data_IF_078435294254
#
_entry.id   IF_078435294254
#
_cell.length_a   1.000
_cell.length_b   1.000
_cell.length_c   1.000
_cell.angle_alpha   90.00
_cell.angle_beta   90.00
_cell.angle_gamma   90.00
#
_symmetry.space_group_name_H-M   'P 1'
#
loop_
_entity.id
_entity.type
_entity.pdbx_description
1 polymer ?
#
# COMPACT_ATOMS: atom_id res chain seq x y z
N UNK A 1 11.30 -59.66 58.78
CA UNK A 1 11.85 -61.05 58.00
C UNK A 1 10.85 -60.54 56.32
N UNK A 2 10.92 -60.18 55.52
CA UNK A 2 10.65 -60.46 53.94
C UNK A 2 9.28 -60.31 53.68
N UNK A 3 8.99 -59.48 53.02
CA UNK A 3 7.80 -58.96 51.89
C UNK A 3 6.59 -58.33 52.31
N UNK A 4 6.53 -57.36 53.12
CA UNK A 4 5.64 -55.93 52.90
C UNK A 4 6.58 -54.73 52.25
N UNK A 5 7.46 -53.98 52.12
CA UNK A 5 8.29 -53.24 51.25
C UNK A 5 8.35 -53.42 50.18
N UNK A 6 7.18 -54.24 49.48
CA UNK A 6 7.15 -54.29 48.10
C UNK A 6 5.61 -53.24 47.62
N UNK A 7 4.90 -53.10 48.05
CA UNK A 7 3.28 -52.52 47.70
C UNK A 7 3.52 -50.91 47.94
N UNK A 8 4.69 -50.64 47.99
CA UNK A 8 4.59 -48.85 47.99
C UNK A 8 5.11 -48.12 46.63
N UNK A 9 5.23 -49.51 45.79
CA UNK A 9 5.67 -49.00 44.33
C UNK A 9 4.57 -48.94 43.23
N UNK A 10 3.45 -49.47 43.47
CA UNK A 10 2.79 -49.78 42.29
C UNK A 10 1.21 -49.29 42.23
N UNK A 11 0.81 -48.65 43.15
CA UNK A 11 -0.66 -47.85 43.64
C UNK A 11 -0.34 -46.35 43.74
N UNK A 12 0.75 -46.09 43.32
CA UNK A 12 0.64 -44.27 42.62
C UNK A 12 0.59 -43.80 41.48
N UNK A 13 -0.08 -44.60 40.38
CA UNK A 13 -0.29 -44.45 39.21
C UNK A 13 -1.71 -44.34 39.09
N UNK A 14 -2.39 -44.03 39.46
CA UNK A 14 -4.11 -43.83 39.43
C UNK A 14 -4.65 -42.21 39.93
N UNK A 15 -3.84 -41.08 39.18
CA UNK A 15 -4.48 -39.83 39.66
C UNK A 15 -3.77 -39.05 38.34
N UNK A 16 -4.99 -38.55 37.61
CA UNK A 16 -4.48 -37.63 36.57
C UNK A 16 -4.46 -37.97 34.79
N UNK A 17 -5.84 -38.37 34.61
CA UNK A 17 -6.38 -38.06 33.17
C UNK A 17 -6.57 -36.62 33.26
N UNK A 18 -5.49 -35.78 33.07
CA UNK A 18 -5.74 -34.79 32.57
C UNK A 18 -6.73 -34.21 31.37
N UNK A 19 -7.83 -34.27 31.53
CA UNK A 19 -8.54 -33.27 29.89
C UNK A 19 -8.43 -32.51 29.79
N UNK A 20 -7.38 -32.52 28.65
CA UNK A 20 -6.83 -31.89 27.66
C UNK A 20 -8.39 -31.32 26.80
N UNK A 21 -8.94 -30.34 27.35
CA UNK A 21 -10.09 -29.31 26.97
C UNK A 21 -9.04 -28.86 25.88
N UNK A 22 -8.68 -29.34 24.49
CA UNK A 22 -8.43 -28.92 23.18
C UNK A 22 -9.75 -27.57 22.91
N UNK A 23 -9.41 -26.61 23.40
CA UNK A 23 -10.54 -25.70 22.54
C UNK A 23 -10.42 -26.03 20.93
N UNK A 24 -11.09 -26.86 20.19
CA UNK A 24 -11.47 -26.17 19.29
C UNK A 24 -12.21 -25.30 18.53
N UNK A 25 -11.25 -24.32 18.46
CA UNK A 25 -11.74 -23.28 17.47
C UNK A 25 -12.88 -24.10 16.36
N UNK A 26 -13.94 -23.69 16.56
CA UNK A 26 -14.92 -24.59 15.04
C UNK A 26 -14.55 -23.57 14.30
N UNK A 27 -13.40 -23.68 13.79
CA UNK A 27 -13.37 -23.09 12.00
C UNK A 27 -13.86 -24.16 11.07
N UNK A 28 -15.40 -24.54 11.19
CA UNK A 28 -15.72 -25.32 10.55
C UNK A 28 -14.94 -24.84 8.74
N UNK A 29 -14.61 -25.65 7.94
CA UNK A 29 -14.46 -25.37 6.29
C UNK A 29 -15.55 -25.17 6.13
N UNK A 30 -15.24 -23.95 4.87
CA UNK A 30 -16.81 -23.46 4.01
C UNK A 30 -16.65 -24.78 3.46
N UNK A 31 -17.49 -24.98 3.46
CA UNK A 31 -18.39 -26.36 2.63
C UNK A 31 -18.13 -26.54 1.07
N UNK A 32 -17.95 -27.52 0.46
CA UNK A 32 -17.81 -27.48 -0.96
C UNK A 32 -18.18 -26.75 -2.07
N UNK A 33 -19.36 -26.23 -1.49
CA UNK A 33 -20.12 -25.30 -2.33
C UNK A 33 -19.54 -23.74 -1.17
N UNK A 34 -18.80 -23.22 -2.38
CA UNK A 34 -18.08 -22.07 -2.08
C UNK A 34 -19.12 -20.90 -3.02
N UNK A 35 -20.25 -20.65 -2.82
CA UNK A 35 -21.26 -19.87 -3.31
C UNK A 35 -21.51 -18.70 -2.43
N UNK A 36 -21.27 -17.38 -2.54
CA UNK A 36 -21.92 -16.25 -1.78
C UNK A 36 -22.46 -15.57 -2.82
N UNK A 37 -24.23 -15.14 -2.35
CA UNK A 37 -25.00 -14.72 -3.13
C UNK A 37 -25.27 -13.21 -1.95
N UNK A 38 -24.73 -13.18 -1.03
CA UNK A 38 -25.13 -12.01 -0.12
C UNK A 38 -23.61 -11.69 0.65
N UNK A 39 -23.27 -10.52 1.35
CA UNK A 39 -21.98 -10.38 1.63
C UNK A 39 -21.84 -11.05 3.47
N UNK A 40 -22.69 -11.51 3.93
CA UNK A 40 -22.48 -12.42 4.95
C UNK A 40 -22.47 -13.48 4.63
N UNK A 41 -22.51 -13.98 3.70
CA UNK A 41 -22.26 -15.63 3.09
C UNK A 41 -20.69 -15.15 2.50
N UNK A 42 -20.53 -14.12 1.77
CA UNK A 42 -18.79 -14.01 1.55
C UNK A 42 -17.84 -13.65 2.90
N UNK A 43 -18.18 -13.25 3.70
CA UNK A 43 -17.68 -12.77 4.93
C UNK A 43 -17.40 -14.16 5.68
N UNK A 44 -18.51 -15.50 5.36
CA UNK A 44 -18.76 -16.90 5.67
C UNK A 44 -17.55 -17.49 4.94
N UNK A 45 -17.04 -17.30 4.11
CA UNK A 45 -16.11 -17.77 3.48
C UNK A 45 -14.57 -17.28 3.80
N UNK A 46 -14.37 -16.39 4.81
CA UNK A 46 -13.09 -15.76 5.35
C UNK A 46 -12.98 -16.33 6.95
N UNK A 47 -11.83 -17.03 7.06
CA UNK A 47 -11.14 -16.88 8.95
C UNK A 47 -11.26 -15.47 8.85
N UNK A 48 -12.33 -15.19 10.46
CA UNK A 48 -12.28 -14.29 11.22
C UNK A 48 -10.66 -14.11 11.88
N UNK A 49 -10.50 -12.87 11.91
CA UNK A 49 -9.24 -12.00 12.49
C UNK A 49 -9.25 -11.07 13.14
N UNK A 50 -8.58 -9.90 13.66
CA UNK A 50 -8.63 -9.02 14.71
C UNK A 50 -7.34 -8.07 14.00
N UNK A 51 -7.12 -6.84 14.22
CA UNK A 51 -6.22 -6.18 14.37
C UNK A 51 -4.95 -6.42 15.15
N UNK A 52 -3.61 -6.52 16.08
CA UNK A 52 -3.15 -5.96 14.28
C UNK A 52 -2.67 -7.00 13.43
N UNK A 53 -2.65 -6.73 12.03
CA UNK A 53 -2.38 -8.14 11.04
C UNK A 53 -1.07 -7.22 10.20
N UNK A 54 -0.51 -8.87 9.52
CA UNK A 54 0.83 -8.70 8.96
C UNK A 54 0.83 -9.15 7.63
N UNK A 55 1.40 -9.11 6.78
CA UNK A 55 1.66 -10.11 5.58
C UNK A 55 2.79 -9.61 5.00
N UNK A 56 3.83 -10.84 4.95
CA UNK A 56 5.00 -11.05 4.43
C UNK A 56 5.26 -12.00 3.53
N UNK A 57 6.21 -11.66 2.29
CA UNK A 57 6.56 -12.57 1.16
C UNK A 57 6.70 -14.45 1.72
N UNK A 58 7.11 -14.52 2.35
CA UNK A 58 7.27 -16.28 2.99
C UNK A 58 5.71 -16.30 3.13
N UNK A 59 4.98 -15.87 3.45
CA UNK A 59 3.49 -15.69 3.81
C UNK A 59 2.77 -16.59 2.52
N UNK A 60 3.01 -15.84 1.28
CA UNK A 60 2.54 -15.65 0.18
C UNK A 60 3.11 -16.75 -0.37
N UNK A 61 4.43 -17.40 -0.44
CA UNK A 61 5.18 -18.60 -0.94
C UNK A 61 4.48 -19.74 -0.25
N UNK A 62 3.85 -20.01 0.46
CA UNK A 62 2.98 -21.16 0.94
C UNK A 62 1.97 -21.29 0.07
N UNK A 63 1.69 -23.09 -0.66
CA UNK A 63 0.84 -22.69 -1.60
C UNK A 63 -0.29 -23.27 -1.11
N UNK A 64 -1.26 -22.85 -1.28
CA UNK A 64 -2.76 -22.71 -0.98
C UNK A 64 -3.58 -23.84 -2.16
N UNK A 65 -4.01 -24.70 -1.34
CA UNK A 65 -5.29 -26.01 -1.89
C UNK A 65 -6.31 -24.79 -2.97
N UNK A 66 -6.44 -25.45 -4.27
CA UNK A 66 -7.41 -24.91 -5.11
C UNK A 66 -8.72 -25.02 -4.42
N UNK A 67 -9.29 -25.99 -3.34
CA UNK A 67 -9.99 -26.00 -2.50
C UNK A 67 -10.65 -24.74 -1.27
N UNK A 68 -9.90 -24.31 -1.47
CA UNK A 68 -9.88 -22.93 -0.57
C UNK A 68 -9.76 -21.78 -1.49
N UNK A 69 -10.01 -21.25 -3.07
CA UNK A 69 -10.46 -20.93 -4.01
C UNK A 69 -11.76 -20.26 -3.88
N UNK A 70 -12.02 -18.84 -4.18
CA UNK A 70 -13.41 -18.08 -4.26
C UNK A 70 -13.95 -18.40 -5.88
N UNK A 71 -15.16 -18.74 -5.92
CA UNK A 71 -15.95 -19.88 -7.19
C UNK A 71 -15.59 -17.99 -7.87
N UNK A 72 -14.92 -17.51 -8.97
CA UNK A 72 -15.23 -16.66 -10.19
C UNK A 72 -16.58 -15.76 -10.38
N UNK A 73 -17.56 -16.46 -10.08
CA UNK A 73 -18.87 -15.49 -9.51
C UNK A 73 -18.68 -14.76 -8.50
N UNK A 74 -18.39 -15.57 -7.39
CA UNK A 74 -18.21 -14.68 -5.97
C UNK A 74 -16.81 -13.55 -6.21
N UNK A 75 -16.17 -13.81 -7.20
CA UNK A 75 -15.12 -12.53 -7.50
C UNK A 75 -16.34 -11.94 -8.13
N UNK A 76 -16.37 -12.10 -9.13
CA UNK A 76 -16.99 -11.00 -10.02
C UNK A 76 -18.09 -10.16 -9.50
N UNK A 77 -18.84 -10.59 -8.41
CA UNK A 77 -20.18 -10.31 -7.72
C UNK A 77 -19.36 -9.51 -6.81
N UNK A 78 -18.17 -9.03 -5.78
CA UNK A 78 -17.46 -8.75 -4.86
C UNK A 78 -16.42 -7.69 -4.59
N UNK A 79 -16.22 -8.08 -5.67
CA UNK A 79 -14.45 -7.68 -6.51
C UNK A 79 -14.38 -6.95 -7.93
N UNK A 80 -14.36 -5.80 -7.69
CA UNK A 80 -13.39 -4.93 -9.41
C UNK A 80 -12.57 -5.80 -9.78
N UNK A 81 -12.64 -5.92 -11.09
CA UNK A 81 -11.21 -6.70 -11.78
C UNK A 81 -10.44 -5.60 -11.61
N UNK A 82 -10.71 -4.17 -11.73
CA UNK A 82 -9.20 -3.10 -11.14
C UNK A 82 -8.45 -3.32 -10.60
N UNK A 83 -9.06 -4.11 -9.08
CA UNK A 83 -7.95 -4.51 -7.94
C UNK A 83 -6.59 -4.45 -8.19
N UNK A 84 -6.51 -5.78 -9.49
CA UNK A 84 -5.25 -6.43 -9.93
C UNK A 84 -5.11 -6.35 -11.76
N UNK A 85 -5.43 -5.89 -12.08
CA UNK A 85 -5.69 -5.25 -13.66
C UNK A 85 -4.18 -5.03 -13.98
N UNK A 86 -3.41 -3.93 -13.06
CA UNK A 86 -2.64 -3.81 -13.31
C UNK A 86 -1.13 -4.45 -12.94
N UNK A 87 -1.46 -4.93 -12.07
CA UNK A 87 -0.41 -5.95 -11.40
C UNK A 87 -0.17 -7.46 -12.03
N UNK A 88 -1.56 -7.88 -12.60
CA UNK A 88 -1.92 -8.95 -13.55
C UNK A 88 -2.61 -8.80 -14.50
N UNK A 89 -1.60 -8.18 -15.49
CA UNK A 89 -2.38 -7.58 -16.88
C UNK A 89 -2.72 -9.22 -17.83
N UNK A 90 -3.98 -9.12 -18.28
CA UNK A 90 -4.63 -10.11 -18.95
C UNK A 90 -5.78 -11.26 -18.29
N UNK A 91 -6.19 -12.24 -18.59
CA UNK A 91 -7.05 -12.63 -17.92
C UNK A 91 -6.36 -14.41 -17.34
N UNK A 92 -7.82 -14.59 -16.12
CA UNK A 92 -7.72 -16.07 -15.46
C UNK A 92 -6.51 -15.51 -14.13
N UNK A 93 -7.30 -14.96 -12.96
CA UNK A 93 -6.89 -15.16 -11.32
C UNK A 93 -7.33 -15.83 -10.86
N UNK A 94 -6.96 -16.47 -9.86
CA UNK A 94 -7.52 -17.29 -8.81
C UNK A 94 -6.83 -16.41 -7.37
N UNK A 95 -8.62 -16.35 -6.91
CA UNK A 95 -8.57 -15.71 -5.57
C UNK A 95 -9.07 -16.01 -4.45
N UNK A 96 -8.11 -15.91 -3.11
CA UNK A 96 -8.28 -16.72 -1.82
C UNK A 96 -8.46 -15.77 -1.07
N UNK A 97 -9.58 -16.34 -0.09
CA UNK A 97 -9.72 -15.41 1.48
C UNK A 97 -8.60 -15.65 2.06
N UNK A 98 -8.07 -14.61 2.88
CA UNK A 98 -6.72 -14.68 3.79
C UNK A 98 -7.56 -14.54 5.28
N UNK A 99 -8.19 -13.58 5.41
CA UNK A 99 -8.89 -13.09 6.59
C UNK A 99 -9.98 -11.62 6.36
N UNK A 100 -10.72 -11.98 7.35
CA UNK A 100 -11.65 -10.85 7.11
C UNK A 100 -11.68 -9.98 9.01
N UNK A 101 -11.53 -8.87 8.41
CA UNK A 101 -11.23 -7.93 10.15
C UNK A 101 -12.94 -7.35 10.38
N UNK A 102 -13.39 -7.05 11.40
CA UNK A 102 -14.02 -5.75 11.52
C UNK A 102 -13.48 -4.84 11.91
N UNK A 103 -13.34 -4.01 11.47
CA UNK A 103 -12.58 -2.36 11.07
C UNK A 103 -14.08 -1.27 11.30
N UNK A 104 -14.24 -0.58 12.82
CA UNK A 104 -14.75 0.73 12.68
C UNK A 104 -16.05 0.66 11.88
N UNK A 105 -16.50 1.23 11.31
CA UNK A 105 -18.00 1.20 10.31
C UNK A 105 -17.76 0.18 8.98
N UNK A 106 -17.13 -0.85 9.12
CA UNK A 106 -16.99 -1.76 8.25
C UNK A 106 -16.29 -2.84 8.46
N UNK A 107 -15.44 -3.33 7.33
CA UNK A 107 -14.76 -4.68 7.28
C UNK A 107 -13.64 -4.56 6.13
N UNK A 108 -12.83 -4.92 6.71
CA UNK A 108 -11.62 -5.42 6.18
C UNK A 108 -11.32 -7.00 5.65
N UNK A 109 -10.87 -7.01 4.37
CA UNK A 109 -11.00 -8.36 3.65
C UNK A 109 -9.59 -8.27 3.05
N UNK A 110 -8.78 -8.92 3.52
CA UNK A 110 -7.31 -9.38 2.90
C UNK A 110 -7.50 -10.96 1.99
N UNK A 111 -7.54 -10.44 0.57
CA UNK A 111 -7.20 -11.16 -0.34
C UNK A 111 -6.28 -11.72 -0.87
N UNK A 112 -5.75 -12.98 -1.47
CA UNK A 112 -5.05 -13.56 -2.22
C UNK A 112 -5.18 -13.67 -3.59
N UNK A 113 -4.61 -12.87 -4.47
CA UNK A 113 -4.45 -13.04 -5.96
C UNK A 113 -3.60 -13.59 -6.38
N UNK A 114 -3.37 -15.05 -7.12
CA UNK A 114 -2.66 -15.40 -7.99
C UNK A 114 -2.52 -15.15 -9.73
N UNK A 115 -1.75 -15.24 -10.25
CA UNK A 115 -1.42 -15.66 -11.65
C UNK A 115 -0.16 -16.49 -11.97
N UNK A 116 -0.33 -17.83 -12.25
CA UNK A 116 0.79 -18.43 -12.21
C UNK A 116 1.54 -18.49 -11.02
N UNK A 117 3.00 -18.14 -11.23
CA UNK A 117 3.84 -18.00 -10.10
C UNK A 117 3.74 -16.97 -9.05
N UNK A 118 3.14 -16.05 -9.81
CA UNK A 118 3.45 -14.27 -9.55
C UNK A 118 1.97 -14.37 -7.95
N UNK A 119 2.09 -13.77 -7.09
CA UNK A 119 1.57 -13.97 -6.03
C UNK A 119 1.57 -12.09 -5.44
N UNK A 120 -0.04 -11.71 -5.25
CA UNK A 120 -0.56 -10.55 -4.24
C UNK A 120 -1.07 -11.08 -3.29
N UNK A 121 -1.23 -9.88 -2.33
CA UNK A 121 -2.03 -9.44 -0.94
C UNK A 121 -2.42 -8.39 -0.91
N UNK A 122 -4.29 -7.83 -0.89
CA UNK A 122 -4.53 -7.11 -1.27
C UNK A 122 -5.97 -7.06 0.10
N UNK A 123 -5.57 -5.50 0.48
CA UNK A 123 -6.51 -5.06 1.61
C UNK A 123 -7.58 -4.55 0.96
N UNK A 124 -8.69 -5.35 0.69
CA UNK A 124 -9.97 -4.59 0.40
C UNK A 124 -10.78 -4.06 1.67
N UNK A 125 -11.64 -2.79 1.75
CA UNK A 125 -12.52 -2.16 2.88
C UNK A 125 -13.55 -2.36 2.04
N UNK A 126 -14.67 -2.72 2.44
CA UNK A 126 -16.36 -2.68 2.26
C UNK A 126 -16.89 -1.63 3.48
N UNK A 127 -17.71 -0.98 3.52
CA UNK A 127 -18.60 -0.15 4.64
C UNK A 127 -19.93 -1.03 5.20
N UNK A 128 -20.49 -0.80 6.51
CA UNK A 128 -21.51 -1.17 6.56
C UNK A 128 -23.25 -1.67 5.73
N UNK A 129 -22.71 -0.55 4.45
CA UNK A 129 -24.06 -1.58 3.71
C UNK A 129 -23.26 -2.28 2.23
N UNK A 130 -22.20 -2.97 3.33
CA UNK A 130 -21.76 -4.15 2.06
C UNK A 130 -21.18 -3.86 1.05
N UNK A 131 -20.94 -2.29 0.81
CA UNK A 131 -20.05 -1.43 -0.78
C UNK A 131 -18.75 -1.29 -0.81
N UNK A 132 -18.26 -2.05 -1.70
CA UNK A 132 -16.48 -2.26 -2.03
C UNK A 132 -16.44 -1.01 -2.03
N UNK A 133 -15.13 0.12 -1.65
CA UNK A 133 -14.67 1.30 -1.54
C UNK A 133 -13.55 1.52 -2.50
N UNK A 134 -12.03 0.54 -1.81
CA UNK A 134 -11.39 0.48 -2.31
C UNK A 134 -10.30 -0.69 -1.84
N UNK A 135 -9.32 -0.97 -2.91
CA UNK A 135 -8.36 -2.11 -2.48
C UNK A 135 -6.79 -1.68 -2.20
N UNK A 136 -6.12 -1.59 -1.41
CA UNK A 136 -4.81 -1.09 -1.30
C UNK A 136 -3.89 -2.68 -1.30
N UNK A 137 -3.01 -2.81 -2.27
CA UNK A 137 -1.54 -3.57 -2.40
C UNK A 137 -1.37 -3.83 -1.58
N UNK A 138 -1.25 -4.89 -0.16
CA UNK A 138 -0.07 -4.79 1.13
C UNK A 138 1.15 -5.45 0.56
N UNK A 139 1.28 -6.65 -0.54
CA UNK A 139 2.42 -7.75 -0.60
C UNK A 139 2.60 -7.94 -1.98
N UNK A 140 3.65 -8.28 -2.52
CA UNK A 140 4.03 -8.57 -3.92
C UNK A 140 4.91 -9.60 -3.53
N UNK A 141 4.86 -10.77 -4.76
CA UNK A 141 5.87 -11.66 -4.73
C UNK A 141 5.90 -11.87 -6.13
N UNK A 142 7.09 -12.22 -6.66
CA UNK A 142 7.66 -13.52 -8.27
C UNK A 142 8.63 -13.92 -8.07
N UNK A 143 8.79 -15.20 -8.07
CA UNK A 143 9.84 -16.36 -8.43
C UNK A 143 11.46 -15.34 -8.41
N UNK A 144 11.14 -14.56 -9.77
CA UNK A 144 12.33 -13.96 -10.61
C UNK A 144 13.02 -12.65 -10.19
N UNK A 145 12.01 -11.90 -9.19
CA UNK A 145 12.37 -11.12 -8.62
C UNK A 145 13.18 -10.81 -7.01
N UNK A 146 14.08 -10.97 -6.56
CA UNK A 146 14.75 -11.17 -5.61
C UNK A 146 15.46 -10.12 -5.16
N UNK A 147 14.75 -9.04 -6.01
CA UNK A 147 15.50 -7.56 -5.27
C UNK A 147 14.51 -6.98 -4.53
N UNK A 148 13.04 -6.67 -4.87
CA UNK A 148 12.19 -5.90 -4.28
C UNK A 148 11.60 -6.87 -2.86
N UNK A 149 11.69 -6.72 -1.47
CA UNK A 149 11.08 -7.09 -0.82
C UNK A 149 9.98 -6.07 0.14
N UNK A 150 8.65 -6.51 -0.21
CA UNK A 150 7.58 -6.19 0.17
C UNK A 150 6.93 -6.86 1.63
N UNK A 151 7.21 -5.51 2.71
CA UNK A 151 6.32 -6.57 4.43
C UNK A 151 5.04 -5.57 4.42
N UNK A 152 3.53 -5.96 4.95
CA UNK A 152 2.82 -4.85 5.59
C UNK A 152 2.39 -5.24 7.11
N UNK A 153 1.93 -3.94 7.35
CA UNK A 153 1.90 -4.35 9.06
C UNK A 153 0.06 -3.38 9.35
N UNK A 154 -1.07 -3.83 9.42
CA UNK A 154 -2.07 -3.27 10.11
C UNK A 154 -1.88 -3.14 11.11
N UNK A 155 -1.99 -1.53 12.08
CA UNK A 155 -1.96 -1.43 13.35
C UNK A 155 -3.60 -1.92 14.06
N UNK A 156 -3.48 -1.54 15.43
CA UNK A 156 -4.76 -1.72 15.98
C UNK A 156 -5.99 -0.60 15.63
N UNK A 157 -5.31 0.58 15.29
CA UNK A 157 -6.05 1.68 15.01
C UNK A 157 -6.43 1.69 13.31
N UNK A 158 -5.86 0.66 12.69
CA UNK A 158 -6.33 0.65 10.77
C UNK A 158 -5.40 0.94 10.59
N UNK A 159 -4.07 1.66 10.52
CA UNK A 159 -2.84 2.57 10.12
C UNK A 159 -2.18 1.21 9.44
N UNK A 160 -1.87 1.40 7.67
CA UNK A 160 -1.36 0.56 7.38
C UNK A 160 0.10 1.22 6.93
N UNK A 161 1.06 0.43 7.20
CA UNK A 161 2.59 0.28 6.67
C UNK A 161 2.73 -0.42 5.87
N UNK A 162 3.63 0.01 4.84
CA UNK A 162 4.05 -1.14 3.90
C UNK A 162 5.72 -0.55 3.17
N UNK A 163 6.05 -1.57 3.97
CA UNK A 163 7.79 -1.52 3.59
C UNK A 163 7.67 -2.30 2.44
N UNK A 164 8.82 -1.33 1.64
CA UNK A 164 9.48 -1.63 0.42
C UNK A 164 11.23 -1.98 0.54
N UNK A 165 11.82 -2.88 0.82
CA UNK A 165 13.07 -3.19 0.95
C UNK A 165 13.63 -3.44 -0.18
N UNK A 166 14.48 -2.83 -0.87
CA UNK A 166 14.91 -2.13 -2.09
C UNK A 166 16.71 -2.36 -2.33
N UNK A 167 16.51 -3.42 -2.91
CA UNK A 167 18.31 -3.83 -2.63
C UNK A 167 19.12 -3.60 -3.78
N UNK A 168 19.80 -2.88 -3.73
CA UNK A 168 20.69 -2.10 -4.86
C UNK A 168 21.65 -2.68 -5.24
N UNK A 169 22.35 -3.00 -6.33
CA UNK A 169 23.35 -3.35 -6.50
C UNK A 169 25.30 -3.31 -6.10
N UNK A 170 24.83 -2.41 -4.55
CA UNK A 170 26.41 -2.41 -4.44
C UNK A 170 25.87 -2.89 -2.35
N UNK A 171 24.70 -3.85 -2.77
CA UNK A 171 24.26 -4.41 -1.44
C UNK A 171 24.12 -3.51 -0.31
N UNK A 172 23.62 -2.48 -0.43
CA UNK A 172 22.97 -1.60 0.51
C UNK A 172 21.06 -1.92 0.10
N UNK A 173 20.59 -1.87 1.73
CA UNK A 173 18.99 -1.79 1.68
C UNK A 173 18.40 -0.73 1.89
N UNK A 174 17.59 0.11 0.43
CA UNK A 174 16.75 1.24 1.01
C UNK A 174 15.51 0.44 1.33
N UNK A 175 15.14 1.14 2.44
CA UNK A 175 14.30 0.59 2.94
C UNK A 175 12.73 2.13 2.50
N UNK A 176 11.82 2.24 2.01
CA UNK A 176 11.02 2.92 1.86
C UNK A 176 9.53 2.54 2.41
N UNK A 177 8.92 3.24 3.57
CA UNK A 177 8.42 2.99 4.34
C UNK A 177 6.79 3.85 3.96
N UNK A 178 5.92 3.42 3.28
CA UNK A 178 4.38 4.19 2.88
C UNK A 178 3.61 3.90 3.76
N UNK A 179 3.13 4.94 4.50
CA UNK A 179 1.78 4.95 5.97
C UNK A 179 0.54 5.58 5.31
N UNK A 180 -0.39 4.40 5.08
CA UNK A 180 -1.68 4.38 4.71
C UNK A 180 -2.97 4.65 6.07
N UNK A 181 -3.84 5.83 5.60
CA UNK A 181 -4.71 5.62 6.16
C UNK A 181 -6.11 5.40 5.99
N UNK A 182 -7.01 4.78 6.20
CA UNK A 182 -8.22 4.99 5.93
C UNK A 182 -9.13 6.32 5.99
N UNK A 183 -9.95 7.27 5.03
CA UNK A 183 -10.55 8.18 5.18
C UNK A 183 -12.14 7.76 5.65
N UNK A 184 -12.80 9.12 5.96
CA UNK A 184 -13.86 8.74 5.93
C UNK A 184 -15.01 8.35 5.09
N UNK A 185 -14.29 8.61 3.64
CA UNK A 185 -15.16 8.18 2.13
C UNK A 185 -14.83 6.83 1.96
N UNK A 186 -14.44 6.13 3.01
CA UNK A 186 -13.82 4.89 2.53
C UNK A 186 -11.86 4.71 1.59
N UNK A 187 -11.22 5.39 1.66
CA UNK A 187 -10.49 5.49 1.02
C UNK A 187 -9.26 5.15 1.77
N UNK A 188 -8.03 4.50 1.49
CA UNK A 188 -6.86 4.46 1.67
C UNK A 188 -6.09 5.76 1.20
N UNK A 189 -5.96 6.72 2.38
CA UNK A 189 -5.08 7.98 1.69
C UNK A 189 -3.44 7.44 2.20
N UNK A 190 -2.35 8.17 1.15
CA UNK A 190 -0.91 7.97 1.70
C UNK A 190 -0.55 9.31 2.89
N UNK A 191 -0.72 8.88 4.04
CA UNK A 191 -0.06 10.20 5.14
C UNK A 191 1.14 10.36 5.06
N UNK A 192 1.91 9.16 4.81
CA UNK A 192 3.15 9.74 5.47
C UNK A 192 4.35 8.91 3.97
N UNK A 193 5.47 9.08 3.87
CA UNK A 193 6.29 8.54 3.28
C UNK A 193 7.82 8.50 4.01
N UNK A 194 8.34 8.09 4.33
CA UNK A 194 9.57 7.70 5.09
C UNK A 194 11.00 6.49 4.04
N UNK A 195 11.83 7.07 3.89
CA UNK A 195 12.85 6.81 3.27
C UNK A 195 14.30 6.49 3.82
N UNK A 196 15.07 5.70 4.14
CA UNK A 196 16.38 5.44 4.95
C UNK A 196 17.63 5.72 4.14
N UNK A 197 17.37 6.32 2.79
CA UNK A 197 18.61 6.51 1.70
C UNK A 197 17.86 7.35 0.81
N UNK A 198 18.94 7.69 -0.01
CA UNK A 198 18.12 8.48 -1.40
C UNK A 198 17.46 7.21 -2.94
N UNK A 199 16.50 7.87 -2.72
CA UNK A 199 16.27 7.33 -3.98
C UNK A 199 16.92 8.15 -5.52
N UNK A 200 17.63 7.87 -6.49
CA UNK A 200 17.45 8.00 -7.46
C UNK A 200 16.30 8.61 -8.22
N UNK A 201 16.39 9.47 -9.16
CA UNK A 201 15.20 10.12 -9.91
C UNK A 201 14.88 8.68 -10.81
N UNK A 202 15.51 7.81 -10.82
CA UNK A 202 15.11 6.41 -12.17
C UNK A 202 14.42 5.63 -11.45
N UNK A 203 14.30 5.46 -9.96
CA UNK A 203 13.81 4.53 -9.35
C UNK A 203 12.44 5.00 -8.37
N UNK A 204 12.57 6.43 -8.81
CA UNK A 204 11.17 7.19 -8.39
C UNK A 204 10.40 6.90 -9.30
N UNK A 205 9.06 6.32 -8.53
CA UNK A 205 7.81 6.25 -9.00
C UNK A 205 7.10 8.09 -9.03
N UNK A 206 6.77 8.71 -10.36
CA UNK A 206 5.93 10.10 -10.20
C UNK A 206 4.76 9.49 -10.80
N UNK A 207 3.66 9.65 -9.77
CA UNK A 207 2.07 8.94 -9.95
C UNK A 207 1.54 9.88 -10.93
N UNK A 208 1.81 10.64 -11.53
CA UNK A 208 1.32 11.90 -12.61
C UNK A 208 2.32 11.58 -13.64
N UNK A 209 2.80 11.49 -14.13
CA UNK A 209 4.03 11.55 -15.41
C UNK A 209 3.01 11.44 -16.64
N UNK A 210 2.35 10.57 -16.66
CA UNK A 210 1.47 10.09 -17.67
C UNK A 210 0.35 10.83 -17.90
N UNK A 211 -0.17 11.68 -17.18
CA UNK A 211 -1.06 13.11 -17.21
C UNK A 211 -0.70 13.70 -18.26
N UNK A 212 -1.36 14.73 -19.13
CA UNK A 212 -1.44 15.63 -20.10
C UNK A 212 -0.91 17.21 -19.12
N UNK A 213 0.34 17.38 -20.27
CA UNK A 213 1.30 18.15 -19.84
C UNK A 213 1.08 19.64 -20.93
N UNK A 214 -0.09 19.70 -21.04
CA UNK A 214 -0.51 20.89 -22.47
C UNK A 214 0.04 22.25 -21.79
N UNK A 215 -0.58 22.60 -20.19
CA UNK A 215 -0.04 23.91 -19.49
C UNK A 215 1.79 24.39 -19.99
N UNK A 216 1.98 25.57 -20.09
CA UNK A 216 2.90 26.52 -19.84
C UNK A 216 4.02 25.87 -19.11
N UNK A 217 3.20 25.68 -18.06
CA UNK A 217 4.37 25.24 -16.33
C UNK A 217 3.92 23.68 -15.95
N UNK A 218 3.18 23.24 -17.30
CA UNK A 218 3.40 21.92 -16.95
C UNK A 218 4.94 21.23 -17.64
N UNK A 219 5.16 20.04 -16.94
CA UNK A 219 6.63 19.59 -16.97
C UNK A 219 7.37 18.94 -15.52
N UNK A 220 8.60 18.27 -15.88
CA UNK A 220 8.78 17.84 -14.75
C UNK A 220 9.97 18.83 -13.93
N UNK A 221 10.45 19.31 -13.31
CA UNK A 221 11.39 20.17 -12.27
C UNK A 221 12.54 19.23 -11.43
N UNK A 222 13.66 19.19 -11.80
CA UNK A 222 14.86 19.06 -10.57
C UNK A 222 15.39 19.63 -9.88
N UNK A 223 15.67 19.64 -9.15
CA UNK A 223 16.91 20.55 -8.29
C UNK A 223 18.30 19.63 -8.27
N UNK A 224 18.34 17.96 -8.31
CA UNK A 224 19.39 17.48 -8.08
C UNK A 224 18.83 15.90 -8.68
N UNK A 225 19.88 14.82 -8.31
CA UNK A 225 19.22 13.17 -8.72
C UNK A 225 18.55 13.00 -7.89
N UNK A 226 18.07 13.50 -6.92
CA UNK A 226 17.14 12.71 -6.03
C UNK A 226 16.12 14.04 -5.60
N UNK A 227 15.70 14.90 -6.34
CA UNK A 227 14.21 15.60 -5.69
C UNK A 227 14.11 16.37 -7.25
N UNK A 228 12.59 16.19 -7.36
CA UNK A 228 11.48 16.72 -8.57
C UNK A 228 9.97 17.14 -8.26
N UNK A 229 9.94 18.18 -8.74
CA UNK A 229 8.70 18.57 -8.85
C UNK A 229 7.95 19.04 -9.96
N UNK A 230 6.79 17.78 -10.48
CA UNK A 230 6.20 17.50 -11.42
C UNK A 230 5.04 18.05 -11.49
N UNK A 231 4.96 18.98 -12.38
CA UNK A 231 3.59 19.90 -12.41
C UNK A 231 2.85 19.10 -13.90
N UNK A 232 1.39 18.77 -13.65
CA UNK A 232 0.59 18.44 -15.13
C UNK A 232 -1.07 19.75 -15.00
N UNK A 233 -1.57 19.19 -15.84
CA UNK A 233 -2.75 19.48 -15.82
C UNK A 233 -3.91 19.33 -15.38
N UNK A 234 -4.42 20.73 -14.69
CA UNK A 234 -5.61 19.89 -14.31
C UNK A 234 -6.99 19.92 -14.21
N UNK A 235 -8.52 19.73 -13.48
CA UNK A 235 -9.37 19.31 -14.30
C UNK A 235 -9.97 20.48 -15.19
N UNK A 236 -9.35 22.04 -15.02
CA UNK A 236 -9.70 23.33 -15.61
C UNK A 236 -8.23 24.04 -15.97
N UNK A 237 -8.39 25.03 -16.80
CA UNK A 237 -7.13 26.35 -16.69
C UNK A 237 -6.49 26.80 -15.40
N UNK A 238 -7.91 26.40 -14.02
CA UNK A 238 -7.02 27.19 -13.05
C UNK A 238 -6.73 26.49 -12.12
N UNK A 239 -6.47 25.01 -12.42
CA UNK A 239 -6.19 24.03 -11.36
C UNK A 239 -5.13 23.67 -12.21
N UNK A 240 -3.95 22.86 -11.26
CA UNK A 240 -2.77 21.96 -12.09
C UNK A 240 -2.81 20.54 -10.85
N UNK A 241 -1.71 19.51 -10.88
CA UNK A 241 -1.80 19.09 -10.31
C UNK A 241 0.00 18.73 -10.06
N UNK A 242 0.07 18.41 -9.12
CA UNK A 242 1.52 18.64 -8.49
C UNK A 242 1.95 16.82 -7.54
N UNK A 243 3.33 16.91 -8.33
CA UNK A 243 4.07 15.80 -7.06
C UNK A 243 4.96 16.60 -7.40
N UNK A 244 5.60 16.17 -5.63
CA UNK A 244 7.14 16.46 -5.45
C UNK A 244 7.61 15.25 -4.67
N UNK A 245 9.07 15.33 -4.68
CA UNK A 245 9.42 14.92 -3.47
C UNK A 245 10.86 15.09 -4.09
N UNK A 246 11.88 15.25 -2.37
CA UNK A 246 12.45 15.93 -1.62
C UNK A 246 13.74 15.06 -1.25
N UNK A 247 15.08 15.30 -1.37
CA UNK A 247 15.88 14.39 -0.19
C UNK A 247 16.81 15.26 -0.57
N UNK A 248 17.48 15.56 1.07
CA UNK A 248 18.39 16.25 1.70
C UNK A 248 19.12 15.29 2.22
N UNK A 249 20.68 14.90 1.40
CA UNK A 249 21.43 14.11 1.84
C UNK A 249 22.37 14.51 3.17
N UNK A 250 22.51 16.01 3.25
CA UNK A 250 23.01 16.52 4.53
C UNK A 250 22.02 16.08 6.15
N UNK A 251 21.00 16.47 5.60
CA UNK A 251 20.06 16.34 7.38
C UNK A 251 19.37 14.66 7.07
N UNK A 252 19.29 14.09 6.16
CA UNK A 252 19.41 12.23 5.70
C UNK A 252 17.43 12.99 5.79
N UNK A 253 16.89 13.25 5.42
CA UNK A 253 15.69 14.19 5.30
C UNK A 253 14.79 14.10 3.47
N UNK A 254 13.64 13.24 3.53
CA UNK A 254 13.04 13.44 2.61
C UNK A 254 11.72 13.34 2.30
N UNK A 255 10.91 13.52 1.64
CA UNK A 255 9.38 13.48 1.83
C UNK A 255 8.49 14.02 0.11
N UNK A 256 7.39 13.19 0.47
CA UNK A 256 6.64 12.80 -0.78
C UNK A 256 5.61 14.05 -0.51
N UNK A 257 4.61 15.08 -1.72
CA UNK A 257 3.36 15.46 -1.63
C UNK A 257 3.10 15.10 -2.99
N UNK A 258 1.30 15.25 -3.53
CA UNK A 258 0.99 15.05 -4.16
C UNK A 258 -0.60 16.17 -4.07
N UNK A 259 -1.02 16.24 -4.73
CA UNK A 259 -2.22 17.37 -4.44
C UNK A 259 -2.83 18.13 -5.80
N UNK A 260 -4.07 19.00 -6.12
CA UNK A 260 -4.20 19.76 -6.92
C UNK A 260 -4.08 21.27 -6.34
N UNK A 261 -3.11 21.62 -6.54
CA UNK A 261 -3.24 23.43 -6.45
C UNK A 261 -3.89 24.12 -7.43
N UNK A 262 -4.71 25.36 -7.33
CA UNK A 262 -4.80 26.57 -7.90
C UNK A 262 -4.02 27.54 -8.52
N UNK A 263 -4.33 28.11 -9.54
CA UNK A 263 -3.45 29.43 -10.08
C UNK A 263 -4.41 30.58 -9.57
N UNK A 264 -3.49 31.27 -8.58
CA UNK A 264 -3.76 32.63 -7.74
C UNK A 264 -3.87 33.90 -9.08
N UNK A 265 -2.84 33.59 -9.20
CA UNK A 265 -2.62 34.45 -10.85
C UNK A 265 -2.08 33.95 -11.51
N UNK A 266 -1.00 34.74 -12.83
CA UNK A 266 -0.14 34.26 -14.17
C UNK A 266 0.68 33.39 -13.91
N UNK A 267 1.47 33.09 -12.56
CA UNK A 267 2.55 32.73 -12.68
C UNK A 267 2.78 32.54 -10.85
N UNK A 268 1.87 32.59 -10.29
CA UNK A 268 1.96 31.77 -9.19
C UNK A 268 0.03 30.79 -8.44
N UNK A 269 0.66 30.18 -8.01
CA UNK A 269 -0.42 29.10 -7.56
C UNK A 269 -0.53 28.41 -6.04
N UNK A 270 -1.23 27.43 -5.65
CA UNK A 270 -0.95 27.55 -3.87
C UNK A 270 -1.84 26.16 -4.18
N UNK A 271 -1.33 25.56 -3.30
CA UNK A 271 -2.11 24.22 -2.42
C UNK A 271 -2.41 24.19 -0.90
N UNK A 272 -3.49 23.61 -0.98
CA UNK A 272 -3.97 23.62 0.62
C UNK A 272 -4.44 22.52 1.21
N UNK A 273 -3.93 22.20 1.91
CA UNK A 273 -4.85 20.51 2.40
C UNK A 273 -6.04 20.71 3.26
N UNK A 274 -7.28 20.05 2.93
CA UNK A 274 -8.46 19.99 3.20
C UNK A 274 -8.64 19.87 4.56
N UNK A 275 -7.49 19.29 5.38
CA UNK A 275 -7.67 18.52 6.45
C UNK A 275 -6.75 19.19 7.48
N UNK A 276 -5.75 20.24 7.15
CA UNK A 276 -4.58 20.48 7.93
C UNK A 276 -3.67 21.81 8.11
N UNK A 277 -3.03 22.47 8.63
CA UNK A 277 -2.53 23.54 7.94
C UNK A 277 -1.64 23.70 7.14
N UNK A 278 -1.45 22.65 6.34
CA UNK A 278 -0.32 22.51 5.58
C UNK A 278 -0.50 23.14 4.15
N UNK A 279 -0.31 24.15 3.65
CA UNK A 279 -0.31 24.93 2.56
C UNK A 279 1.30 24.74 2.06
N UNK A 280 0.87 25.03 0.21
CA UNK A 280 2.42 25.22 -0.79
C UNK A 280 1.91 25.92 -1.53
N UNK A 281 2.78 26.84 -1.20
CA UNK A 281 2.76 28.29 -2.46
C UNK A 281 4.33 27.88 -3.62
N UNK A 282 3.39 28.00 -5.15
CA UNK A 282 4.20 28.09 -6.15
C UNK A 282 4.57 29.51 -7.02
N UNK A 283 5.46 29.57 -6.90
CA UNK A 283 6.23 30.72 -8.14
C UNK A 283 6.87 30.19 -9.03
N UNK A 284 5.61 30.17 -10.10
CA UNK A 284 6.50 29.89 -11.73
C UNK A 284 7.06 30.96 -12.12
N UNK A 285 8.59 30.50 -12.47
CA UNK A 285 9.25 31.35 -13.95
C UNK A 285 9.30 30.65 -15.30
N UNK A 286 9.95 30.95 -16.38
CA UNK A 286 10.43 30.26 -17.62
C UNK A 286 11.48 29.13 -16.71
N UNK A 287 10.92 28.08 -17.13
CA UNK A 287 11.96 27.23 -17.00
C UNK A 287 11.85 26.92 -15.57
N UNK A 288 11.54 27.49 -14.51
CA UNK A 288 11.53 27.09 -12.84
C UNK A 288 10.35 26.95 -12.13
N UNK A 289 10.06 26.33 -11.25
CA UNK A 289 9.40 26.72 -9.90
C UNK A 289 9.97 26.28 -8.89
N UNK A 290 9.15 27.64 -8.08
CA UNK A 290 10.08 27.83 -6.54
C UNK A 290 8.86 27.11 -6.03
N UNK A 291 9.32 26.39 -4.86
CA UNK A 291 7.94 26.00 -4.07
C UNK A 291 8.53 26.63 -2.29
N UNK A 292 7.54 27.08 -1.72
CA UNK A 292 7.47 27.62 -0.10
C UNK A 292 6.12 26.93 0.34
N UNK A 293 6.77 26.09 1.56
CA UNK A 293 5.79 26.00 2.49
C UNK A 293 5.04 26.80 3.35
N UNK A 294 3.75 26.86 3.48
CA UNK A 294 3.19 27.99 4.64
C UNK A 294 2.44 27.10 5.08
N UNK A 295 2.25 27.56 6.89
CA UNK A 295 2.09 26.65 7.90
C UNK A 295 2.59 25.11 8.23
N UNK A 296 3.51 24.95 8.08
CA UNK A 296 4.36 23.84 8.29
C UNK A 296 4.08 22.32 7.81
N UNK A 297 3.80 22.16 6.59
CA UNK A 297 3.25 20.85 5.90
C UNK A 297 4.55 19.62 6.37
N UNK A 298 5.72 19.94 6.64
CA UNK A 298 6.41 18.70 7.32
C UNK A 298 6.68 18.49 8.44
N UNK A 299 6.34 19.65 9.16
CA UNK A 299 6.50 19.39 10.68
C UNK A 299 5.02 18.31 11.14
N UNK A 300 3.62 19.17 10.52
CA UNK A 300 2.98 18.37 10.57
C UNK A 300 2.82 16.70 10.23
N UNK A 301 3.47 16.42 8.84
CA UNK A 301 3.75 15.02 8.40
C UNK A 301 4.85 14.53 9.21
N UNK A 302 5.32 15.15 10.33
CA UNK A 302 6.73 14.42 11.07
C UNK A 302 7.67 14.43 10.20
N UNK A 303 7.71 15.25 9.52
CA UNK A 303 9.15 15.53 8.48
C UNK A 303 10.30 16.44 9.37
N UNK A 304 11.19 16.63 9.13
CA UNK A 304 12.09 17.47 10.49
C UNK A 304 12.21 18.68 9.20
N UNK A 305 11.59 18.49 7.77
CA UNK A 305 12.76 19.74 7.18
C UNK A 305 11.10 20.10 5.98
N UNK A 306 11.59 21.27 5.76
CA UNK A 306 10.55 21.95 4.47
C UNK A 306 10.52 21.50 3.57
N UNK A 307 9.57 21.73 2.59
CA UNK A 307 9.83 21.32 1.31
C UNK A 307 9.99 22.83 0.53
N UNK A 308 10.43 23.55 1.10
CA UNK A 308 11.35 24.55 0.26
C UNK A 308 12.26 24.29 -0.85
N UNK A 309 12.27 24.71 -1.86
CA UNK A 309 13.28 25.17 -2.82
C UNK A 309 13.35 25.63 -4.06
N UNK A 310 14.12 25.41 -5.23
CA UNK A 310 13.91 26.14 -6.65
C UNK A 310 14.69 24.85 -7.21
N UNK A 311 13.13 24.55 -8.60
CA UNK A 311 13.80 23.76 -9.24
C UNK A 311 13.87 23.94 -10.69
N UNK A 312 14.58 23.41 -11.49
CA UNK A 312 14.71 24.17 -12.93
C UNK A 312 14.00 22.35 -13.78
N UNK A 313 13.20 23.08 -15.06
CA UNK A 313 12.61 22.08 -15.78
C UNK A 313 13.33 21.57 -16.61
N UNK A 314 13.24 19.97 -16.46
CA UNK A 314 14.16 19.54 -16.94
C UNK A 314 13.37 19.26 -18.85
N UNK A 315 14.87 19.77 -19.31
CA UNK A 315 14.91 19.64 -21.03
C UNK A 315 14.03 18.30 -21.57
N UNK A 316 12.53 18.65 -22.22
CA UNK A 316 12.64 17.08 -22.99
C UNK A 316 13.39 16.40 -24.02
N UNK A 317 14.18 15.34 -23.45
CA UNK A 317 14.88 14.34 -24.23
C UNK A 317 13.66 13.88 -25.37
N UNK A 318 13.42 14.58 -26.74
CA UNK A 318 12.70 14.32 -27.67
C UNK A 318 13.24 12.88 -28.35
N UNK A 319 12.38 11.53 -27.44
CA UNK A 319 12.96 10.41 -28.38
C UNK A 319 12.67 10.36 -29.47
N UNK A 320 13.51 10.42 -30.00
CA UNK A 320 13.36 10.30 -31.78
C UNK A 320 12.61 8.90 -31.83
N UNK A 321 11.58 8.83 -32.65
CA UNK A 321 10.47 7.97 -32.96
C UNK A 321 11.77 7.14 -34.19
N UNK A 322 11.66 5.72 -33.74
CA UNK A 322 12.59 5.04 -34.61
C UNK A 322 11.31 4.23 -35.27
N UNK A 323 10.88 4.79 -36.30
CA UNK A 323 10.09 4.06 -36.98
C UNK A 323 10.84 2.70 -37.67
N UNK A 324 9.31 1.91 -37.56
CA UNK A 324 9.66 0.23 -38.27
C UNK A 324 10.23 1.04 -39.50
N UNK A 325 11.10 -0.27 -39.58
CA UNK A 325 11.46 -0.66 -41.26
C UNK A 325 11.74 -2.64 -41.01
#
# INVERSE_FOLDING_TARGET
MQDFLRYCVKYFFTGGLLLMAACQSSHRPAGPNRHATSFTELLALFPQGQLPYQVNPDSLRKPLSDSVRLLPEVVARFFPDSIWAKTFPGAGVHVFPQVAIAYDHGHFLVIRVQQGNRVASYLCYFDRKDRFHQALRLCYFTPDDQTDVYESKIDRKGVITLDHHIHTPDQRSILRENVFALNPEGNFILVLTNANGALSLEDLYNPIDTLPAHHAFSGDYVKDDVSIVSIRDGKNKQSFRFFIHFYDPATRCGGELEGVGRFLNRNTGTYKDDSGPCAIDFHFTNGRVRIEEVGGCGAYRGIQCLFNGTYIKKKLHTHQTRARQ
#
